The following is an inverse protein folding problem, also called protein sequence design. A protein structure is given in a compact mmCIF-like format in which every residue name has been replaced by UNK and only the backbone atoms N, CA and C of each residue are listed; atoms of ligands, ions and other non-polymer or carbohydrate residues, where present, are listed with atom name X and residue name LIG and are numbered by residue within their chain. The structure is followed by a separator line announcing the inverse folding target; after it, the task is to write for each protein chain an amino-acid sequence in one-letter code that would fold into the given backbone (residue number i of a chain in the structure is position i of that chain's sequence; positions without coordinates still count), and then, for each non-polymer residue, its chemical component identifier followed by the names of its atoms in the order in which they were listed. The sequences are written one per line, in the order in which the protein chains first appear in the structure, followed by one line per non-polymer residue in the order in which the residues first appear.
data_IF_764364185093
#
_entry.id   IF_764364185093
#
_cell.length_a   1.000
_cell.length_b   1.000
_cell.length_c   1.000
_cell.angle_alpha   90.00
_cell.angle_beta   90.00
_cell.angle_gamma   90.00
#
_symmetry.space_group_name_H-M   'P 1'
#
loop_
_entity.id
_entity.type
_entity.pdbx_description
1 polymer ?
#
# COMPACT_ATOMS: atom_id res chain seq x y z
N UNK A 1 -68.52 1.59 -15.90
CA UNK A 1 -69.58 1.36 -17.62
C UNK A 1 -68.43 2.40 -18.01
N UNK A 2 -68.68 2.48 -19.68
CA UNK A 2 -68.05 3.61 -20.61
C UNK A 2 -66.40 4.09 -20.21
N UNK A 3 -65.80 3.64 -21.36
CA UNK A 3 -64.36 4.18 -21.72
C UNK A 3 -64.33 5.32 -22.87
N UNK A 4 -63.73 6.06 -22.62
CA UNK A 4 -63.91 6.72 -23.93
C UNK A 4 -62.03 7.36 -24.62
N UNK A 5 -61.28 7.08 -25.93
CA UNK A 5 -60.06 7.19 -25.96
C UNK A 5 -59.95 8.58 -26.38
N UNK A 6 -58.25 8.69 -26.80
CA UNK A 6 -57.86 9.48 -27.96
C UNK A 6 -56.57 9.47 -28.13
N UNK A 7 -56.17 9.66 -29.29
CA UNK A 7 -54.75 9.12 -30.37
C UNK A 7 -54.79 10.01 -30.93
N UNK A 8 -53.88 10.52 -31.86
CA UNK A 8 -52.28 10.24 -31.67
C UNK A 8 -51.80 11.65 -31.88
N UNK A 9 -50.11 11.34 -32.35
CA UNK A 9 -49.14 10.53 -32.30
C UNK A 9 -47.55 11.52 -31.96
N UNK A 10 -46.45 11.08 -32.34
CA UNK A 10 -45.36 11.71 -32.47
C UNK A 10 -44.24 12.27 -31.38
N UNK A 11 -43.82 12.37 -30.44
CA UNK A 11 -42.56 13.01 -30.09
C UNK A 11 -41.92 11.96 -29.20
N UNK A 12 -40.89 11.20 -30.33
CA UNK A 12 -39.66 9.91 -30.05
C UNK A 12 -38.54 11.08 -29.68
N UNK A 13 -38.35 11.72 -29.23
CA UNK A 13 -36.69 12.41 -28.56
C UNK A 13 -35.89 11.11 -28.12
N UNK A 14 -35.36 11.40 -29.54
CA UNK A 14 -34.00 10.00 -29.33
C UNK A 14 -32.67 10.97 -28.20
N UNK A 15 -32.81 10.86 -27.41
CA UNK A 15 -32.09 11.47 -26.76
C UNK A 15 -30.58 10.66 -26.71
N UNK A 16 -29.84 10.52 -27.40
CA UNK A 16 -28.48 9.83 -28.31
C UNK A 16 -27.19 10.49 -27.72
N UNK A 17 -27.51 9.90 -26.08
CA UNK A 17 -26.33 9.84 -25.23
C UNK A 17 -25.49 9.26 -25.92
N UNK A 18 -24.66 9.92 -26.36
CA UNK A 18 -23.21 9.34 -27.22
C UNK A 18 -22.34 9.37 -25.92
N UNK A 19 -22.44 8.13 -24.73
CA UNK A 19 -21.10 7.65 -24.54
C UNK A 19 -19.76 7.43 -25.53
N UNK A 20 -19.23 8.75 -25.17
CA UNK A 20 -18.11 9.18 -25.89
C UNK A 20 -17.05 8.31 -24.62
N UNK A 21 -16.97 7.13 -24.79
CA UNK A 21 -15.87 6.09 -24.22
C UNK A 21 -15.04 6.87 -25.25
N UNK A 22 -14.31 7.42 -24.77
CA UNK A 22 -12.84 7.73 -24.69
C UNK A 22 -12.03 6.61 -23.70
N UNK A 23 -11.81 5.33 -24.46
CA UNK A 23 -11.69 4.43 -24.15
C UNK A 23 -9.79 4.89 -24.39
N UNK A 24 -9.46 5.36 -23.26
CA UNK A 24 -8.47 5.63 -22.49
C UNK A 24 -7.69 4.80 -23.09
N UNK A 25 -6.81 4.37 -24.09
CA UNK A 25 -5.83 3.28 -24.86
C UNK A 25 -4.58 3.59 -23.54
N UNK A 26 -4.77 2.99 -22.15
CA UNK A 26 -3.74 2.83 -21.51
C UNK A 26 -3.15 0.98 -22.19
N UNK A 27 -2.07 1.97 -23.36
CA UNK A 27 -1.43 0.56 -23.95
C UNK A 27 -0.61 -0.01 -22.85
N UNK A 28 -0.98 -1.22 -22.32
CA UNK A 28 -0.88 -2.36 -21.65
C UNK A 28 0.56 -2.30 -21.64
N UNK A 29 1.62 -2.72 -20.69
CA UNK A 29 3.06 -2.56 -20.91
C UNK A 29 3.23 -4.11 -21.87
N UNK A 30 4.05 -3.65 -23.17
CA UNK A 30 4.23 -5.17 -23.92
C UNK A 30 4.60 -7.04 -23.19
N UNK A 31 3.56 -7.49 -23.05
CA UNK A 31 3.30 -8.84 -22.05
C UNK A 31 4.63 -10.04 -21.92
N UNK A 32 5.60 -9.47 -21.52
CA UNK A 32 7.04 -9.67 -21.24
C UNK A 32 7.35 -9.22 -20.06
N UNK A 33 7.19 -8.73 -19.19
CA UNK A 33 7.85 -7.97 -18.39
C UNK A 33 8.40 -8.85 -17.17
N UNK A 34 9.41 -9.62 -16.69
CA UNK A 34 10.30 -9.94 -16.28
C UNK A 34 10.58 -9.73 -14.51
N UNK A 35 9.57 -8.37 -14.03
CA UNK A 35 9.54 -7.69 -12.92
C UNK A 35 8.34 -6.88 -12.25
N UNK A 36 6.72 -7.68 -12.28
CA UNK A 36 6.47 -7.07 -11.22
C UNK A 36 6.83 -7.15 -10.06
N UNK A 37 7.44 -5.80 -9.53
CA UNK A 37 7.67 -5.16 -8.13
C UNK A 37 6.38 -5.35 -7.40
N UNK A 38 6.41 -5.17 -6.11
CA UNK A 38 5.26 -5.45 -5.13
C UNK A 38 4.54 -4.20 -5.18
N UNK A 39 3.17 -4.51 -5.10
CA UNK A 39 2.54 -2.42 -5.15
C UNK A 39 2.96 -2.41 -3.74
N UNK A 40 3.09 -1.13 -3.68
CA UNK A 40 4.03 -0.59 -2.10
C UNK A 40 2.91 0.38 -1.40
N UNK A 41 1.76 0.87 -2.42
CA UNK A 41 0.87 1.85 -1.88
C UNK A 41 0.12 1.20 -0.66
N UNK A 42 -0.62 -0.13 -0.49
CA UNK A 42 -0.71 -0.59 0.29
C UNK A 42 -0.38 -0.15 2.18
N UNK A 43 1.28 -0.52 1.63
CA UNK A 43 2.47 -0.31 2.68
C UNK A 43 2.65 1.47 3.20
N UNK A 44 2.21 2.25 2.41
CA UNK A 44 2.38 4.00 2.56
C UNK A 44 1.44 4.33 3.02
N UNK A 45 -0.02 3.82 2.71
CA UNK A 45 -1.48 4.01 3.17
C UNK A 45 -1.40 3.97 4.62
N UNK A 46 -0.81 2.43 4.77
CA UNK A 46 -0.59 1.96 6.23
C UNK A 46 0.13 3.21 7.62
N UNK A 47 0.82 3.84 6.87
CA UNK A 47 2.56 4.22 6.80
C UNK A 47 3.35 3.21 7.40
N UNK A 48 3.19 2.06 7.01
CA UNK A 48 4.55 1.05 7.20
C UNK A 48 5.54 1.78 6.89
N UNK A 49 5.86 2.38 5.52
CA UNK A 49 6.67 3.44 4.75
C UNK A 49 6.02 4.97 4.33
N UNK A 50 7.21 5.74 4.70
CA UNK A 50 6.87 6.93 4.53
C UNK A 50 8.20 7.34 3.30
N UNK A 51 7.98 8.78 2.97
CA UNK A 51 8.89 9.47 1.61
C UNK A 51 10.12 9.32 2.10
N UNK A 52 11.25 9.11 2.07
CA UNK A 52 12.55 9.44 2.05
C UNK A 52 13.16 10.56 1.35
N UNK A 53 12.86 10.62 0.16
CA UNK A 53 13.43 11.47 -0.99
C UNK A 53 12.42 12.47 -1.38
N UNK A 54 12.92 13.63 -1.92
CA UNK A 54 12.17 14.60 -2.48
C UNK A 54 12.51 14.26 -4.39
N UNK A 55 13.45 14.55 -4.89
CA UNK A 55 13.64 14.22 -6.22
C UNK A 55 14.39 13.21 -6.73
N UNK A 56 14.70 12.65 -7.75
CA UNK A 56 15.69 11.47 -8.37
C UNK A 56 15.60 11.95 -9.30
N UNK A 57 17.38 11.30 -9.67
CA UNK A 57 18.03 11.43 -11.19
C UNK A 57 18.54 10.52 -11.95
N UNK A 58 17.99 9.58 -12.56
CA UNK A 58 18.12 8.75 -13.15
C UNK A 58 19.61 9.12 -14.17
N UNK A 59 20.90 8.29 -13.84
CA UNK A 59 22.03 8.83 -15.12
C UNK A 59 22.34 7.26 -16.18
N UNK A 60 21.47 7.01 -16.78
CA UNK A 60 21.59 5.70 -17.94
C UNK A 60 22.44 5.93 -19.08
N UNK A 61 23.94 5.32 -18.55
CA UNK A 61 24.48 4.64 -19.62
C UNK A 61 23.95 4.11 -21.05
N UNK A 62 24.11 5.30 -22.41
CA UNK A 62 23.88 4.54 -23.63
C UNK A 62 24.93 4.45 -24.48
N UNK A 63 26.28 4.23 -23.89
CA UNK A 63 27.41 4.04 -24.61
C UNK A 63 27.73 3.21 -25.49
N UNK A 64 28.74 2.58 -26.44
CA UNK A 64 29.08 2.05 -27.19
C UNK A 64 29.48 0.81 -26.52
N UNK A 65 29.87 0.39 -25.35
CA UNK A 65 29.91 -0.65 -24.04
C UNK A 65 28.48 -1.55 -23.85
N UNK A 66 27.76 -0.95 -23.92
CA UNK A 66 26.28 -1.23 -23.35
C UNK A 66 25.80 -1.75 -24.58
N UNK A 67 26.41 -2.10 -25.82
CA UNK A 67 25.49 -2.39 -26.75
C UNK A 67 25.93 -3.97 -26.70
N UNK A 68 27.49 -4.68 -25.87
CA UNK A 68 27.20 -5.97 -25.35
C UNK A 68 26.38 -7.12 -25.01
N UNK A 69 26.20 -7.77 -25.57
CA UNK A 69 25.59 -8.97 -24.94
C UNK A 69 25.75 -9.79 -23.72
N UNK A 70 24.88 -9.83 -22.73
CA UNK A 70 24.72 -10.78 -21.42
C UNK A 70 24.58 -12.18 -21.62
N UNK A 71 25.30 -13.02 -20.96
CA UNK A 71 25.24 -14.49 -21.59
C UNK A 71 24.49 -15.34 -20.36
N UNK A 72 24.00 -14.96 -19.72
CA UNK A 72 22.85 -14.97 -18.47
C UNK A 72 22.27 -16.19 -18.89
N UNK A 73 22.05 -17.35 -18.46
CA UNK A 73 21.80 -19.16 -18.85
C UNK A 73 19.86 -19.18 -19.45
N UNK A 74 19.30 -18.05 -18.85
CA UNK A 74 17.71 -18.20 -19.05
C UNK A 74 17.35 -16.30 -19.78
N UNK A 75 17.96 -15.57 -19.52
CA UNK A 75 17.60 -14.45 -20.13
C UNK A 75 18.75 -13.80 -21.39
N UNK A 76 17.98 -14.49 -22.16
CA UNK A 76 18.18 -14.48 -23.93
C UNK A 76 18.97 -13.64 -24.40
N UNK A 77 20.40 -13.66 -24.29
CA UNK A 77 21.06 -12.96 -25.09
C UNK A 77 20.92 -11.31 -25.26
N UNK A 78 20.00 -10.21 -24.46
CA UNK A 78 19.87 -9.20 -24.48
C UNK A 78 21.16 -8.68 -24.08
N UNK A 79 21.49 -7.10 -24.89
CA UNK A 79 22.30 -5.97 -24.29
C UNK A 79 22.14 -5.50 -22.98
N UNK A 80 23.21 -4.90 -22.53
CA UNK A 80 23.22 -4.12 -21.13
C UNK A 80 22.22 -3.38 -21.09
N UNK A 81 22.29 -2.12 -22.15
CA UNK A 81 21.71 -0.91 -22.41
C UNK A 81 20.05 -1.50 -22.23
N UNK A 82 19.24 -2.70 -22.68
CA UNK A 82 18.22 -3.13 -22.65
C UNK A 82 18.09 -3.61 -21.64
N UNK A 83 18.47 -4.51 -20.92
CA UNK A 83 17.98 -4.39 -19.26
C UNK A 83 18.54 -3.70 -18.44
N UNK A 84 19.07 -2.58 -18.56
CA UNK A 84 19.16 -1.66 -17.99
C UNK A 84 17.84 -0.88 -18.09
N UNK A 85 17.40 -0.16 -19.31
CA UNK A 85 16.06 0.19 -19.55
C UNK A 85 14.75 -0.69 -18.96
N UNK A 86 14.70 -1.90 -19.30
CA UNK A 86 13.78 -3.37 -18.35
C UNK A 86 14.20 -2.95 -16.90
N UNK A 87 15.31 -2.76 -16.20
CA UNK A 87 15.48 -2.74 -14.67
C UNK A 87 15.01 -1.19 -14.27
N UNK A 88 14.94 -0.26 -15.16
CA UNK A 88 14.49 1.39 -14.68
C UNK A 88 12.81 1.24 -14.93
N UNK A 89 12.48 0.66 -15.93
CA UNK A 89 10.76 0.65 -15.83
C UNK A 89 10.18 -0.21 -15.16
N UNK A 90 10.91 -1.42 -14.72
CA UNK A 90 10.56 -2.12 -13.18
C UNK A 90 10.87 -1.19 -11.86
N UNK A 91 11.50 -0.73 -11.77
CA UNK A 91 11.68 0.72 -10.83
C UNK A 91 10.67 1.51 -10.86
N UNK A 92 10.33 2.26 -12.12
CA UNK A 92 9.34 3.01 -11.99
C UNK A 92 8.08 2.39 -11.77
N UNK A 93 7.62 1.16 -12.36
CA UNK A 93 6.27 0.91 -11.88
C UNK A 93 6.60 0.70 -10.21
N UNK A 94 7.56 0.33 -9.40
CA UNK A 94 7.60 -0.28 -8.31
C UNK A 94 7.07 0.79 -7.72
N UNK A 95 7.43 2.05 -7.79
CA UNK A 95 7.19 3.18 -7.06
C UNK A 95 6.01 3.67 -6.55
N UNK A 96 5.65 3.67 -5.53
CA UNK A 96 4.44 4.09 -4.94
C UNK A 96 3.59 5.33 -5.17
N UNK A 97 2.68 6.00 -5.37
CA UNK A 97 2.22 6.95 -5.00
C UNK A 97 2.99 8.37 -4.25
N UNK A 98 3.56 8.57 -3.93
CA UNK A 98 4.58 9.73 -3.63
C UNK A 98 4.56 10.50 -4.46
N UNK A 99 4.66 12.14 -3.83
CA UNK A 99 5.06 12.92 -4.26
C UNK A 99 6.98 13.31 -4.56
N UNK A 100 7.17 13.51 -5.45
CA UNK A 100 8.70 13.34 -6.01
C UNK A 100 8.85 13.94 -7.45
N UNK A 101 9.98 15.17 -7.10
CA UNK A 101 10.12 15.70 -8.70
C UNK A 101 10.85 14.16 -9.43
N UNK A 102 11.21 13.81 -10.81
CA UNK A 102 11.85 12.81 -11.22
C UNK A 102 12.36 13.66 -12.36
N UNK A 103 14.04 12.64 -12.94
CA UNK A 103 14.17 13.24 -14.14
C UNK A 103 15.21 12.42 -14.39
N UNK A 104 15.95 12.00 -15.41
CA UNK A 104 16.38 10.88 -16.86
C UNK A 104 17.68 11.94 -17.34
N UNK A 105 18.94 11.70 -17.19
CA UNK A 105 19.81 11.92 -17.73
C UNK A 105 20.48 11.04 -18.73
N UNK A 106 20.75 10.74 -20.24
CA UNK A 106 21.55 10.06 -20.79
C UNK A 106 22.80 10.77 -21.07
N UNK A 107 23.89 9.55 -21.08
CA UNK A 107 25.03 9.78 -22.16
C UNK A 107 25.65 8.96 -22.90
N UNK A 108 26.27 9.01 -23.82
CA UNK A 108 26.99 8.11 -25.08
C UNK A 108 26.66 8.62 -26.03
N UNK A 109 25.32 8.03 -26.98
CA UNK A 109 24.90 8.47 -28.24
C UNK A 109 24.45 9.46 -28.30
N UNK A 110 23.68 10.57 -27.16
CA UNK A 110 23.47 11.79 -27.09
C UNK A 110 24.88 12.45 -26.60
N UNK A 111 24.86 14.54 -27.06
CA UNK A 111 25.55 15.14 -26.59
C UNK A 111 25.56 15.00 -25.05
N UNK A 112 26.36 14.90 -24.00
CA UNK A 112 26.61 14.98 -22.55
C UNK A 112 25.52 16.04 -22.20
N UNK A 113 25.68 17.58 -23.05
CA UNK A 113 24.74 18.86 -22.71
C UNK A 113 22.93 18.72 -22.84
N UNK A 114 22.83 17.72 -24.04
CA UNK A 114 21.25 17.68 -24.16
C UNK A 114 21.37 16.40 -23.78
N UNK A 115 21.86 15.79 -22.39
CA UNK A 115 21.67 14.29 -22.02
C UNK A 115 20.29 14.39 -20.76
N UNK A 116 19.98 15.46 -20.63
CA UNK A 116 18.65 15.50 -19.44
C UNK A 116 17.56 15.42 -20.55
N UNK A 117 16.85 14.01 -20.83
CA UNK A 117 16.10 13.69 -21.59
C UNK A 117 14.11 13.50 -21.16
N UNK A 118 14.36 13.59 -19.51
CA UNK A 118 13.46 13.73 -19.12
C UNK A 118 13.50 14.80 -17.38
N UNK A 119 12.62 15.93 -17.41
CA UNK A 119 12.48 16.38 -15.86
C UNK A 119 13.29 17.01 -15.29
N UNK A 120 13.73 16.80 -13.90
CA UNK A 120 14.00 17.12 -12.89
C UNK A 120 12.56 18.11 -13.00
N UNK A 121 11.53 17.57 -13.07
CA UNK A 121 10.21 18.27 -12.94
C UNK A 121 9.19 17.16 -11.62
N UNK A 122 7.65 17.37 -11.82
CA UNK A 122 7.00 16.20 -11.06
C UNK A 122 7.00 15.14 -11.57
N UNK A 123 7.16 14.19 -10.90
CA UNK A 123 7.38 12.67 -11.67
C UNK A 123 5.91 12.39 -11.90
N UNK A 124 5.96 11.26 -13.07
CA UNK A 124 5.01 10.65 -13.28
C UNK A 124 5.70 9.25 -13.85
N UNK A 125 4.84 7.91 -13.90
CA UNK A 125 5.28 6.88 -14.63
C UNK A 125 5.25 7.01 -15.88
N UNK A 126 4.43 7.90 -16.59
CA UNK A 126 4.14 8.07 -17.99
C UNK A 126 5.54 8.69 -18.41
N UNK A 127 5.76 10.06 -17.94
CA UNK A 127 6.99 10.41 -17.86
C UNK A 127 8.65 10.31 -18.20
N UNK A 128 8.54 9.00 -17.33
CA UNK A 128 9.83 8.13 -16.82
C UNK A 128 9.41 6.97 -18.34
N UNK A 129 8.54 6.18 -18.30
CA UNK A 129 8.11 5.81 -19.49
C UNK A 129 8.46 6.47 -20.57
N UNK A 130 7.95 7.32 -20.88
CA UNK A 130 7.72 8.14 -21.96
C UNK A 130 9.64 8.02 -22.58
N UNK A 131 10.02 8.64 -21.30
CA UNK A 131 11.35 9.31 -22.13
C UNK A 131 12.28 8.04 -21.74
N UNK A 132 12.10 7.17 -21.13
CA UNK A 132 13.08 5.63 -21.26
C UNK A 132 12.75 5.38 -22.94
N UNK A 133 11.73 5.69 -23.74
CA UNK A 133 10.94 4.94 -24.74
C UNK A 133 12.09 5.79 -25.84
N UNK A 134 12.09 6.73 -25.60
CA UNK A 134 13.39 7.69 -26.69
C UNK A 134 14.23 7.14 -27.36
N UNK A 135 14.63 6.34 -26.07
CA UNK A 135 16.24 5.94 -26.15
C UNK A 135 15.89 4.78 -27.48
N UNK A 136 16.24 4.87 -28.44
CA UNK A 136 16.08 4.17 -29.50
C UNK A 136 17.27 3.19 -29.21
N UNK A 137 18.63 3.86 -29.10
CA UNK A 137 20.16 2.67 -29.75
C UNK A 137 21.44 3.45 -29.07
N UNK A 138 22.27 2.43 -28.21
CA UNK A 138 23.68 2.60 -28.33
C UNK A 138 24.01 3.45 -29.15
N UNK A 139 25.27 4.08 -28.34
CA UNK A 139 26.56 4.05 -29.50
C UNK A 139 27.44 5.53 -28.55
N UNK A 140 28.68 5.69 -29.20
CA UNK A 140 29.46 6.72 -28.66
C UNK A 140 30.63 6.06 -27.68
N UNK A 141 31.08 6.81 -26.85
CA UNK A 141 31.78 7.16 -25.75
C UNK A 141 31.07 6.86 -24.89
N UNK A 142 31.96 6.40 -23.62
CA UNK A 142 30.92 6.38 -22.26
C UNK A 142 31.53 7.41 -21.00
N UNK A 143 31.61 8.57 -21.46
CA UNK A 143 32.34 9.77 -20.20
C UNK A 143 31.40 9.73 -18.72
N UNK A 144 31.95 9.05 -17.99
CA UNK A 144 30.82 8.93 -16.90
C UNK A 144 31.35 9.91 -15.92
N UNK A 145 32.64 10.55 -16.19
CA UNK A 145 32.90 12.03 -15.32
C UNK A 145 31.86 13.04 -15.23
N UNK A 146 31.77 13.21 -17.30
CA UNK A 146 31.03 14.20 -17.60
C UNK A 146 29.65 14.46 -17.27
N UNK A 147 28.82 13.18 -17.06
CA UNK A 147 27.74 12.79 -17.15
C UNK A 147 27.04 13.04 -15.66
N UNK A 148 28.22 12.75 -14.46
CA UNK A 148 28.37 13.10 -13.43
C UNK A 148 28.40 14.64 -13.18
N UNK A 149 29.24 15.04 -13.41
CA UNK A 149 29.45 16.67 -13.78
C UNK A 149 28.57 17.76 -14.22
N UNK A 150 27.24 17.27 -15.11
CA UNK A 150 26.24 17.83 -15.60
C UNK A 150 24.97 17.66 -14.82
N UNK A 151 24.66 16.21 -14.52
CA UNK A 151 23.82 15.80 -13.34
C UNK A 151 24.12 16.33 -12.10
N UNK A 152 25.17 17.12 -11.40
CA UNK A 152 25.45 17.58 -11.12
C UNK A 152 25.13 19.48 -11.22
N UNK A 153 24.70 20.14 -12.16
CA UNK A 153 24.20 20.80 -12.88
C UNK A 153 22.63 20.68 -12.99
N UNK A 154 21.93 19.58 -13.04
CA UNK A 154 20.20 19.55 -13.36
C UNK A 154 19.59 19.63 -12.21
N UNK A 155 20.45 19.15 -10.89
CA UNK A 155 20.20 19.44 -9.47
C UNK A 155 20.65 20.81 -8.74
N UNK A 156 20.85 21.78 -9.36
CA UNK A 156 21.46 23.24 -9.04
C UNK A 156 20.28 23.78 -8.70
N UNK A 157 19.00 23.74 -9.23
CA UNK A 157 17.73 24.33 -8.71
C UNK A 157 16.58 23.22 -7.62
N UNK A 158 17.26 22.55 -7.42
CA UNK A 158 16.57 21.44 -7.07
C UNK A 158 16.78 21.28 -5.25
N UNK A 159 15.45 20.95 -4.62
CA UNK A 159 15.47 21.56 -2.78
C UNK A 159 15.19 19.93 -2.38
N UNK A 160 15.27 19.72 -0.93
CA UNK A 160 15.04 18.74 -0.51
C UNK A 160 16.09 17.54 -1.15
N UNK A 161 16.11 16.02 -0.44
CA UNK A 161 16.71 14.84 -0.52
C UNK A 161 16.59 14.35 -1.80
N UNK A 162 17.19 13.99 -2.47
CA UNK A 162 17.79 13.37 -3.91
C UNK A 162 18.90 12.62 -4.01
N UNK A 163 18.09 11.42 -5.09
CA UNK A 163 18.73 10.15 -4.78
C UNK A 163 19.19 9.91 -6.55
N UNK A 164 20.27 10.31 -6.75
CA UNK A 164 21.23 10.07 -8.20
C UNK A 164 21.22 8.31 -8.24
N UNK A 165 20.85 7.70 -9.70
CA UNK A 165 20.71 6.53 -9.40
C UNK A 165 21.77 6.23 -10.90
N UNK A 166 22.82 5.72 -11.18
CA UNK A 166 23.81 5.82 -12.41
C UNK A 166 23.37 3.94 -12.41
N UNK A 167 22.96 4.01 -14.15
CA UNK A 167 23.29 2.73 -14.29
C UNK A 167 24.12 2.58 -15.53
N UNK A 168 25.07 1.51 -15.43
CA UNK A 168 26.75 1.87 -16.71
C UNK A 168 27.55 0.37 -16.56
N UNK A 169 28.18 0.26 -17.22
CA UNK A 169 28.97 -1.37 -16.98
C UNK A 169 30.14 -0.80 -16.43
N UNK A 170 30.36 0.86 -15.96
CA UNK A 170 31.50 0.94 -15.04
C UNK A 170 32.80 1.27 -15.83
N UNK A 171 32.76 1.25 -17.70
CA UNK A 171 34.14 1.52 -18.35
C UNK A 171 33.68 2.76 -18.78
N UNK A 172 34.26 3.64 -17.99
CA UNK A 172 34.62 4.82 -18.28
C UNK A 172 35.82 5.28 -19.38
N UNK A 173 35.43 5.64 -20.63
CA UNK A 173 36.53 6.00 -21.94
C UNK A 173 37.60 6.94 -22.12
N UNK A 174 36.32 8.19 -21.15
CA UNK A 174 37.52 9.35 -21.45
C UNK A 174 39.15 9.66 -20.80
N UNK A 175 39.24 8.36 -19.50
CA UNK A 175 40.44 8.97 -18.75
C UNK A 175 40.57 9.60 -17.59
N UNK A 176 39.58 10.05 -17.64
CA UNK A 176 39.01 10.97 -16.02
C UNK A 176 38.63 9.58 -15.06
N UNK A 177 38.93 10.97 -13.78
CA UNK A 177 37.86 10.12 -12.64
C UNK A 177 36.66 10.11 -12.10
N UNK A 178 36.10 9.67 -12.29
CA UNK A 178 34.03 9.73 -11.97
C UNK A 178 34.45 9.55 -10.68
N UNK A 179 35.18 9.16 -9.93
CA UNK A 179 34.97 8.82 -8.63
C UNK A 179 35.18 10.16 -7.80
N UNK A 180 36.38 10.97 -8.85
CA UNK A 180 36.12 12.52 -8.23
C UNK A 180 35.30 13.28 -8.47
N UNK A 181 34.22 13.41 -9.39
CA UNK A 181 33.34 13.70 -10.27
C UNK A 181 31.98 13.54 -8.94
N UNK A 182 31.87 12.35 -8.36
CA UNK A 182 31.13 11.91 -7.13
C UNK A 182 31.45 13.04 -6.06
N UNK A 183 32.70 12.85 -5.79
CA UNK A 183 33.00 13.79 -4.48
C UNK A 183 32.33 14.92 -4.68
N UNK A 184 32.54 15.64 -6.03
CA UNK A 184 32.64 16.70 -5.91
C UNK A 184 30.76 17.28 -5.73
N UNK A 185 30.07 16.53 -6.69
CA UNK A 185 28.51 16.19 -6.13
C UNK A 185 28.11 16.33 -4.62
N UNK A 186 28.77 15.57 -4.05
CA UNK A 186 28.99 15.34 -2.51
C UNK A 186 29.24 16.26 -1.64
N UNK A 187 30.09 17.34 -2.10
CA UNK A 187 30.77 18.08 -1.37
C UNK A 187 29.88 19.38 -1.77
N UNK A 188 29.09 19.53 -2.90
CA UNK A 188 27.92 20.05 -3.15
C UNK A 188 26.49 20.43 -2.51
N UNK A 189 26.28 19.31 -2.33
CA UNK A 189 24.48 18.77 -2.02
C UNK A 189 25.02 18.41 -0.44
N UNK A 190 26.77 17.65 -0.05
CA UNK A 190 26.34 17.26 1.41
C UNK A 190 25.49 16.46 1.60
N UNK A 191 24.54 16.00 2.67
CA UNK A 191 23.96 14.57 3.28
C UNK A 191 22.55 14.81 3.02
N UNK A 192 21.85 15.94 1.69
CA UNK A 192 21.51 16.00 1.05
C UNK A 192 21.01 15.09 -0.66
N UNK A 193 22.02 14.53 -0.76
CA UNK A 193 22.64 14.26 -1.62
C UNK A 193 22.94 12.53 -2.07
N UNK A 194 22.34 11.22 -2.48
CA UNK A 194 22.41 9.90 -1.88
C UNK A 194 23.02 10.00 -3.64
N UNK A 195 24.13 9.26 -4.07
CA UNK A 195 24.43 8.57 -5.25
C UNK A 195 24.30 6.42 -5.28
N UNK A 196 23.87 5.94 -6.02
CA UNK A 196 23.58 4.73 -6.16
C UNK A 196 23.69 4.57 -7.62
N UNK A 197 24.44 3.14 -7.55
CA UNK A 197 24.91 2.49 -8.75
C UNK A 197 24.20 1.06 -9.04
N UNK A 198 23.84 0.86 -10.22
CA UNK A 198 23.55 -0.40 -10.80
C UNK A 198 24.50 -0.68 -11.81
N UNK A 199 25.36 -1.67 -11.20
CA UNK A 199 26.49 -2.37 -12.64
C UNK A 199 25.92 -3.12 -13.64
N UNK A 200 25.91 -2.87 -14.74
CA UNK A 200 25.65 -3.63 -16.04
C UNK A 200 26.98 -4.86 -16.61
N UNK A 201 27.28 -6.39 -15.65
CA UNK A 201 27.93 -7.03 -16.31
C UNK A 201 29.52 -7.03 -15.23
N UNK A 202 30.56 -8.10 -15.85
CA UNK A 202 30.95 -8.28 -14.85
C UNK A 202 32.46 -8.16 -15.04
N UNK A 203 32.78 -6.92 -15.10
CA UNK A 203 33.95 -6.31 -15.48
C UNK A 203 34.78 -5.47 -14.28
N UNK A 204 35.64 -6.43 -13.70
CA UNK A 204 36.32 -6.12 -12.35
C UNK A 204 36.72 -4.48 -12.12
N UNK A 205 37.21 -3.97 -13.42
CA UNK A 205 37.30 -1.94 -13.24
C UNK A 205 36.47 -1.60 -13.34
N UNK A 206 35.15 -2.02 -14.20
CA UNK A 206 34.16 -1.48 -14.22
C UNK A 206 33.08 -1.24 -12.70
N UNK A 207 33.16 -2.36 -11.94
CA UNK A 207 32.93 -2.42 -10.74
C UNK A 207 33.29 -1.74 -9.71
N UNK A 208 35.03 -1.83 -9.69
CA UNK A 208 35.86 -0.87 -8.85
C UNK A 208 35.47 0.80 -9.41
N UNK A 209 35.07 1.27 -10.50
CA UNK A 209 34.92 2.57 -10.91
C UNK A 209 32.93 2.86 -9.95
N UNK A 210 32.15 1.92 -9.90
CA UNK A 210 30.57 1.66 -9.20
C UNK A 210 30.71 1.95 -8.40
N UNK A 211 31.13 0.97 -7.53
CA UNK A 211 31.76 0.78 -5.75
C UNK A 211 32.45 1.80 -5.75
N UNK A 212 32.63 2.22 -6.21
CA UNK A 212 34.05 3.77 -5.76
C UNK A 212 32.65 4.84 -6.13
N UNK A 213 32.04 5.25 -6.39
CA UNK A 213 30.85 6.47 -7.07
C UNK A 213 29.86 5.80 -5.80
N UNK A 214 29.66 4.91 -5.60
CA UNK A 214 28.78 4.59 -4.61
C UNK A 214 29.12 4.77 -3.31
N UNK A 215 29.93 4.28 -2.71
CA UNK A 215 30.57 4.80 -1.32
C UNK A 215 31.07 5.85 -0.88
N UNK A 216 31.22 6.66 -2.49
CA UNK A 216 31.32 8.26 -2.01
C UNK A 216 30.06 8.54 -1.86
N UNK A 217 29.23 8.80 -2.59
CA UNK A 217 27.61 8.79 -2.61
C UNK A 217 26.76 8.39 -1.84
N UNK A 218 27.63 7.82 -0.39
CA UNK A 218 27.19 7.01 0.35
C UNK A 218 26.14 7.74 1.39
N UNK A 219 24.93 7.46 2.01
CA UNK A 219 23.68 7.69 2.83
C UNK A 219 23.64 6.81 3.81
N UNK A 220 22.30 5.72 4.04
CA UNK A 220 22.32 5.07 5.13
C UNK A 220 22.61 3.72 4.50
N UNK A 221 22.88 3.28 3.59
CA UNK A 221 23.38 2.04 2.94
C UNK A 221 24.45 2.69 1.59
N UNK A 222 24.95 1.45 1.04
CA UNK A 222 26.00 1.68 -0.31
C UNK A 222 24.94 0.62 -0.63
N UNK A 223 24.68 1.24 -1.68
CA UNK A 223 24.26 0.41 -2.90
C UNK A 223 25.50 0.30 -4.48
N UNK A 224 25.73 -0.73 -4.36
CA UNK A 224 26.68 -0.87 -5.13
C UNK A 224 26.09 -2.18 -5.94
N UNK A 225 25.07 -2.57 -6.64
CA UNK A 225 24.52 -3.47 -6.88
C UNK A 225 24.52 -4.38 -8.04
N UNK A 226 24.89 -5.73 -8.33
CA UNK A 226 24.98 -5.79 -9.76
C UNK A 226 23.50 -6.29 -9.96
N UNK A 227 23.07 -6.07 -11.26
CA UNK A 227 22.09 -5.95 -11.90
C UNK A 227 21.20 -7.26 -12.07
N UNK A 228 21.78 -8.60 -12.11
CA UNK A 228 21.66 -9.90 -12.05
C UNK A 228 20.97 -10.55 -10.35
N UNK A 229 21.24 -9.33 -9.91
CA UNK A 229 20.43 -9.44 -8.51
C UNK A 229 19.50 -8.80 -8.07
N UNK A 230 19.01 -7.79 -9.57
CA UNK A 230 17.37 -6.91 -9.35
C UNK A 230 16.53 -7.71 -9.94
N UNK A 231 16.53 -8.68 -10.01
CA UNK A 231 16.16 -9.30 -11.55
C UNK A 231 14.61 -9.89 -11.26
N UNK A 232 14.43 -9.81 -9.28
CA UNK A 232 13.27 -10.48 -8.97
C UNK A 232 12.40 -8.85 -7.86
N UNK A 233 11.01 -9.64 -7.96
CA UNK A 233 10.31 -8.74 -7.40
C UNK A 233 10.63 -8.46 -5.94
N UNK A 234 11.03 -9.05 -5.09
CA UNK A 234 11.44 -9.13 -3.98
C UNK A 234 12.69 -7.86 -3.74
N UNK A 235 13.75 -8.00 -4.60
CA UNK A 235 15.11 -7.32 -4.80
C UNK A 235 14.57 -5.98 -5.28
N UNK A 236 14.14 -5.93 -6.34
CA UNK A 236 13.56 -4.43 -6.96
C UNK A 236 12.66 -3.66 -5.65
N UNK A 237 11.43 -4.42 -5.06
CA UNK A 237 11.01 -4.20 -3.94
C UNK A 237 11.52 -3.09 -3.12
N UNK A 238 12.78 -3.87 -2.39
CA UNK A 238 13.96 -3.61 -1.22
C UNK A 238 14.91 -2.65 -2.20
N UNK A 239 15.58 -2.71 -3.41
CA UNK A 239 15.67 -1.67 -3.87
C UNK A 239 14.85 -0.38 -3.44
N UNK A 240 13.73 -0.11 -4.45
CA UNK A 240 12.66 1.37 -4.28
C UNK A 240 12.23 1.19 -3.02
N UNK A 241 12.05 0.30 -1.99
CA UNK A 241 12.18 0.75 -0.61
C UNK A 241 13.18 1.75 -0.08
N UNK A 242 14.80 0.87 -0.16
CA UNK A 242 15.74 1.71 0.28
C UNK A 242 16.56 2.88 -0.12
N UNK A 243 15.61 3.11 -1.31
CA UNK A 243 16.13 4.39 -2.07
C UNK A 243 15.32 5.49 -1.99
N UNK A 244 14.10 5.44 -1.81
CA UNK A 244 12.75 6.26 -2.18
C UNK A 244 11.92 6.27 -0.87
N UNK A 245 12.18 5.31 -0.36
CA UNK A 245 11.19 5.08 1.33
C UNK A 245 11.83 4.82 2.59
N UNK A 246 11.52 5.24 3.62
CA UNK A 246 12.46 4.98 4.69
C UNK A 246 10.75 4.43 5.89
N UNK A 247 11.04 3.04 6.63
CA UNK A 247 10.27 2.61 7.26
C UNK A 247 9.40 3.82 8.31
N UNK A 248 8.13 3.71 8.45
CA UNK A 248 6.98 4.56 9.16
C UNK A 248 7.46 4.54 10.54
N UNK A 249 7.04 5.12 11.44
CA UNK A 249 6.86 4.96 12.91
C UNK A 249 6.06 3.90 12.68
N UNK A 250 6.22 2.68 13.51
CA UNK A 250 4.95 1.96 14.00
C UNK A 250 3.60 3.05 14.55
N UNK A 251 2.27 2.76 13.21
CA UNK A 251 1.40 2.99 13.87
C UNK A 251 0.95 1.85 14.62
N UNK A 252 1.16 1.47 15.89
CA UNK A 252 0.33 0.38 16.52
C UNK A 252 -1.29 0.92 16.28
N UNK A 253 -2.00 -0.45 16.30
CA UNK A 253 -3.13 0.13 16.12
C UNK A 253 -3.66 0.63 16.87
N UNK A 254 -4.95 1.37 17.18
CA UNK A 254 -5.03 2.20 19.28
C UNK A 254 -5.54 0.61 19.48
N UNK A 255 -5.39 0.42 20.85
CA UNK A 255 -6.08 -0.65 21.77
C UNK A 255 -7.04 -0.42 22.08
N UNK A 256 -8.22 -1.40 22.32
CA UNK A 256 -9.64 -1.49 22.55
C UNK A 256 -9.43 -2.74 23.44
N UNK A 257 -9.99 -2.79 24.68
CA UNK A 257 -9.56 -3.64 25.15
C UNK A 257 -11.05 -4.70 25.72
N UNK A 258 -12.10 -3.52 25.92
CA UNK A 258 -13.54 -4.67 26.41
C UNK A 258 -14.49 -4.54 24.80
N UNK A 259 -13.69 -3.68 23.70
CA UNK A 259 -14.48 -4.22 22.50
C UNK A 259 -15.57 -3.40 22.16
N UNK A 260 -15.88 -2.23 22.87
CA UNK A 260 -17.11 -1.27 22.89
C UNK A 260 -16.97 -0.43 21.74
N UNK A 261 -15.93 -0.69 21.30
CA UNK A 261 -15.52 0.41 19.39
C UNK A 261 -14.60 1.48 20.08
N UNK A 262 -14.65 2.26 21.30
CA UNK A 262 -13.68 3.27 21.61
C UNK A 262 -12.20 2.81 22.24
N UNK A 263 -11.40 3.37 21.99
CA UNK A 263 -9.49 3.19 22.33
C UNK A 263 -9.70 3.28 23.19
N UNK A 264 -9.00 2.50 24.24
CA UNK A 264 -8.35 2.95 25.79
C UNK A 264 -7.51 4.33 25.66
N UNK A 265 -7.04 4.81 24.99
CA UNK A 265 -6.58 6.09 24.95
C UNK A 265 -7.37 7.40 25.09
N UNK A 266 -9.01 7.31 24.78
CA UNK A 266 -9.68 8.23 24.86
C UNK A 266 -11.30 7.76 25.70
N UNK A 267 -11.65 6.47 25.74
CA UNK A 267 -12.16 5.84 27.09
C UNK A 267 -12.03 6.25 28.63
N UNK A 268 -13.19 6.00 29.17
CA UNK A 268 -13.06 6.34 30.75
C UNK A 268 -14.43 5.63 31.34
N UNK A 269 -15.02 4.73 30.51
CA UNK A 269 -15.15 3.31 31.33
C UNK A 269 -14.78 1.78 30.53
N UNK A 270 -13.93 1.18 31.21
CA UNK A 270 -13.25 0.52 29.96
C UNK A 270 -13.32 -0.93 31.05
N UNK A 271 -14.76 -1.14 31.21
CA UNK A 271 -15.44 -2.58 31.22
C UNK A 271 -16.82 -2.77 30.40
N UNK A 272 -17.05 -1.82 29.67
CA UNK A 272 -17.57 -1.79 28.69
C UNK A 272 -18.27 -2.50 27.62
N UNK A 273 -19.06 -3.72 28.01
CA UNK A 273 -19.18 -4.86 27.22
C UNK A 273 -19.85 -4.43 25.49
N UNK A 274 -18.71 -4.98 24.66
CA UNK A 274 -18.32 -4.87 23.33
C UNK A 274 -20.38 -5.18 22.64
N UNK A 275 -21.12 -4.33 21.58
CA UNK A 275 -22.00 -4.20 21.75
C UNK A 275 -23.22 -3.78 22.41
N UNK A 276 -22.57 -3.11 23.60
CA UNK A 276 -23.46 -2.15 23.87
C UNK A 276 -22.92 -0.52 22.96
N UNK A 277 -24.16 0.40 23.31
CA UNK A 277 -24.55 1.62 22.44
C UNK A 277 -23.54 2.83 23.54
N UNK A 278 -22.45 3.05 23.19
CA UNK A 278 -21.89 3.91 24.26
C UNK A 278 -21.68 5.77 23.82
N UNK A 279 -21.32 6.14 24.55
CA UNK A 279 -20.87 7.64 23.70
C UNK A 279 -19.92 7.85 23.47
N UNK A 280 -19.13 8.63 23.19
CA UNK A 280 -17.38 9.41 22.68
C UNK A 280 -16.68 8.98 23.61
N UNK A 281 -16.92 8.89 24.90
CA UNK A 281 -15.52 8.39 25.83
C UNK A 281 -15.76 7.10 26.02
N UNK A 282 -16.70 5.74 25.53
CA UNK A 282 -16.87 4.76 25.92
C UNK A 282 -18.08 4.24 26.79
N UNK A 283 -18.65 5.58 27.07
CA UNK A 283 -19.52 5.22 28.72
C UNK A 283 -21.13 5.07 27.80
N UNK A 284 -22.04 3.92 28.76
CA UNK A 284 -22.94 3.54 27.99
C UNK A 284 -24.25 4.79 28.08
N UNK A 285 -24.86 4.83 26.78
CA UNK A 285 -26.06 5.63 26.63
C UNK A 285 -27.26 5.60 27.37
N UNK A 286 -27.38 6.75 28.92
CA UNK A 286 -28.75 6.27 29.43
C UNK A 286 -30.12 6.11 28.79
N UNK A 287 -30.21 4.73 29.36
CA UNK A 287 -32.00 4.21 28.83
C UNK A 287 -33.10 4.98 29.67
N UNK A 288 -34.12 5.86 28.76
CA UNK A 288 -35.04 6.57 29.18
C UNK A 288 -36.79 5.60 29.06
N UNK A 289 -36.58 4.82 27.96
CA UNK A 289 -37.83 3.91 27.45
C UNK A 289 -37.70 2.58 28.11
N UNK A 290 -38.44 1.92 27.98
CA UNK A 290 -38.66 0.40 28.11
C UNK A 290 -38.02 -0.39 26.75
N UNK A 291 -36.99 -1.10 26.94
CA UNK A 291 -36.67 -2.19 25.33
C UNK A 291 -37.05 -3.26 25.92
N UNK A 292 -36.99 -3.79 25.03
CA UNK A 292 -37.66 -5.22 24.54
C UNK A 292 -36.40 -5.91 23.78
N UNK A 293 -36.16 -7.38 24.66
CA UNK A 293 -35.05 -8.27 23.85
C UNK A 293 -35.70 -9.53 23.73
N UNK A 294 -35.55 -10.14 22.40
CA UNK A 294 -36.19 -10.89 22.08
C UNK A 294 -35.22 -12.20 21.82
N UNK A 295 -35.12 -13.36 22.69
CA UNK A 295 -34.38 -14.62 22.51
C UNK A 295 -34.96 -15.40 21.75
N UNK A 296 -34.44 -16.49 21.41
CA UNK A 296 -34.86 -17.26 20.23
C UNK A 296 -34.55 -18.82 20.43
N UNK A 297 -34.86 -19.20 21.73
CA UNK A 297 -34.41 -20.32 22.00
C UNK A 297 -35.43 -21.40 21.94
N UNK A 298 -35.06 -22.64 21.49
CA UNK A 298 -35.72 -23.48 21.04
C UNK A 298 -35.11 -24.46 22.23
N UNK A 299 -36.66 -24.95 23.17
CA UNK A 299 -36.42 -26.15 23.61
C UNK A 299 -37.11 -27.51 23.21
N UNK A 300 -36.40 -28.23 23.70
CA UNK A 300 -36.78 -30.08 23.40
C UNK A 300 -38.53 -30.03 24.02
N UNK A 301 -39.54 -31.22 23.24
CA UNK A 301 -40.89 -31.36 23.88
C UNK A 301 -40.33 -31.80 25.51
N UNK A 302 -41.69 -31.40 26.10
CA UNK A 302 -41.67 -31.60 27.57
C UNK A 302 -40.23 -30.92 28.18
N UNK A 303 -39.60 -29.60 27.47
CA UNK A 303 -38.03 -29.34 27.95
C UNK A 303 -38.21 -28.50 28.50
N UNK A 304 -36.92 -27.85 29.42
CA UNK A 304 -36.90 -26.46 29.97
C UNK A 304 -34.78 -26.37 30.07
N UNK A 305 -34.69 -27.65 29.65
CA UNK A 305 -32.42 -27.35 29.76
C UNK A 305 -32.57 -26.05 28.31
N UNK A 306 -31.19 -25.28 28.70
CA UNK A 306 -31.15 -24.44 28.07
C UNK A 306 -29.73 -25.31 26.96
N UNK A 307 -29.48 -25.36 25.66
CA UNK A 307 -28.70 -25.83 25.28
C UNK A 307 -27.64 -25.01 25.08
N UNK A 308 -26.47 -25.13 25.03
CA UNK A 308 -25.46 -24.32 25.10
C UNK A 308 -25.07 -23.51 23.05
N UNK A 309 -25.45 -23.52 22.76
CA UNK A 309 -25.27 -23.48 21.38
C UNK A 309 -26.16 -21.52 21.50
N UNK A 310 -27.36 -21.47 22.38
CA UNK A 310 -27.73 -19.99 22.71
C UNK A 310 -27.01 -19.14 23.48
N UNK A 311 -26.24 -19.68 24.14
CA UNK A 311 -24.96 -18.90 24.93
C UNK A 311 -24.63 -17.83 24.40
N UNK A 312 -24.12 -17.20 23.26
CA UNK A 312 -23.68 -16.23 22.55
C UNK A 312 -25.34 -15.16 22.69
N UNK A 313 -25.90 -15.62 22.36
CA UNK A 313 -27.36 -14.46 22.32
C UNK A 313 -27.72 -14.24 23.69
N UNK A 314 -27.21 -15.33 24.66
CA UNK A 314 -27.50 -14.93 26.20
C UNK A 314 -27.08 -14.42 26.91
N UNK A 315 -25.57 -13.88 26.50
CA UNK A 315 -24.18 -13.12 26.69
C UNK A 315 -24.77 -11.64 25.86
N UNK A 316 -25.82 -11.31 24.70
CA UNK A 316 -26.09 -10.21 24.71
C UNK A 316 -26.72 -9.45 25.67
N UNK A 317 -27.67 -10.62 26.21
CA UNK A 317 -28.65 -10.18 27.33
C UNK A 317 -27.61 -9.70 28.41
N UNK A 318 -26.64 -10.72 29.01
CA UNK A 318 -25.54 -10.55 30.17
C UNK A 318 -25.37 -9.18 30.07
N UNK A 319 -24.63 -8.84 28.77
CA UNK A 319 -24.00 -7.56 28.55
C UNK A 319 -24.37 -6.25 28.79
N UNK A 320 -25.94 -6.79 28.35
CA UNK A 320 -26.66 -5.31 28.62
C UNK A 320 -27.25 -4.99 29.87
N UNK A 321 -27.50 -6.50 31.03
CA UNK A 321 -27.62 -6.13 32.05
C UNK A 321 -26.33 -5.72 33.30
N UNK A 322 -25.03 -6.05 32.83
CA UNK A 322 -23.78 -5.16 33.58
C UNK A 322 -23.58 -3.95 32.95
N UNK A 323 -23.94 -3.48 31.79
CA UNK A 323 -24.00 -2.02 31.44
C UNK A 323 -25.25 -1.14 32.19
N UNK A 324 -26.13 -1.91 32.69
CA UNK A 324 -27.06 -1.04 32.92
C UNK A 324 -27.93 -1.92 34.78
N UNK A 325 -27.17 -1.65 35.50
CA UNK A 325 -27.59 -3.12 36.90
C UNK A 325 -28.91 -1.81 37.68
N UNK A 326 -28.98 -0.60 37.34
CA UNK A 326 -30.02 0.28 37.95
C UNK A 326 -31.26 -0.46 37.48
N UNK A 327 -31.45 -1.60 36.94
CA UNK A 327 -32.75 -1.68 35.86
C UNK A 327 -33.66 -3.20 36.29
N UNK A 328 -34.78 -2.76 36.56
CA UNK A 328 -35.60 -3.41 36.40
C UNK A 328 -35.76 -4.40 35.33
N UNK A 329 -35.57 -5.77 35.15
CA UNK A 329 -35.61 -6.91 33.89
C UNK A 329 -37.14 -7.75 34.31
N UNK A 330 -38.03 -8.13 33.33
CA UNK A 330 -38.85 -8.70 33.00
C UNK A 330 -38.37 -9.89 32.11
N UNK A 331 -38.32 -11.17 32.72
CA UNK A 331 -38.55 -12.20 31.74
C UNK A 331 -39.79 -13.27 31.58
N UNK A 332 -40.01 -13.44 30.63
CA UNK A 332 -40.61 -13.92 29.96
C UNK A 332 -40.85 -15.37 28.92
N UNK A 333 -41.72 -16.42 29.46
CA UNK A 333 -41.48 -17.73 28.06
C UNK A 333 -42.45 -17.78 28.07
N UNK A 334 -42.13 -18.63 26.57
CA UNK A 334 -43.60 -19.07 26.07
C UNK A 334 -43.45 -20.52 25.37
N UNK A 335 -44.68 -21.41 25.72
CA UNK A 335 -45.30 -22.47 24.74
C UNK A 335 -45.88 -22.79 23.66
N UNK A 336 -45.77 -23.52 22.75
CA UNK A 336 -46.78 -23.77 21.74
C UNK A 336 -48.31 -23.91 22.51
N UNK A 337 -49.42 -24.44 21.65
CA UNK A 337 -50.66 -24.71 22.17
C UNK A 337 -50.93 -26.50 22.51
N UNK A 338 -49.71 -27.05 22.19
CA UNK A 338 -50.43 -28.50 22.78
C UNK A 338 -50.29 -28.40 24.08
N UNK A 339 -50.88 -29.30 24.72
CA UNK A 339 -51.42 -29.58 25.79
C UNK A 339 -52.48 -28.93 26.62
N UNK A 340 -52.58 -28.12 27.47
CA UNK A 340 -52.89 -27.39 28.71
C UNK A 340 -52.94 -25.87 29.41
N UNK A 341 -53.89 -25.17 29.57
CA UNK A 341 -53.09 -23.89 29.84
C UNK A 341 -52.23 -23.76 30.69
N UNK A 342 -52.32 -24.55 32.04
CA UNK A 342 -52.12 -24.66 33.24
C UNK A 342 -50.76 -25.21 33.61
N UNK A 343 -50.67 -26.31 32.86
CA UNK A 343 -48.94 -27.03 32.16
C UNK A 343 -48.36 -25.81 31.80
N UNK A 344 -49.15 -25.28 30.48
CA UNK A 344 -47.77 -24.85 29.42
C UNK A 344 -47.42 -23.30 29.72
N UNK A 345 -48.62 -22.58 31.14
CA UNK A 345 -48.36 -21.74 32.08
C UNK A 345 -46.72 -22.21 32.76
N UNK A 346 -47.17 -23.27 33.47
CA UNK A 346 -45.74 -23.55 34.79
C UNK A 346 -44.53 -23.84 33.69
N UNK A 347 -44.93 -24.53 32.37
CA UNK A 347 -43.46 -24.79 31.44
C UNK A 347 -42.89 -23.62 31.21
N UNK A 348 -44.05 -22.65 30.29
CA UNK A 348 -43.08 -21.03 30.06
C UNK A 348 -42.50 -20.71 31.22
N UNK A 349 -43.01 -20.62 32.43
CA UNK A 349 -42.13 -20.54 33.64
C UNK A 349 -41.14 -20.48 34.00
N UNK A 350 -41.02 -22.26 33.94
CA UNK A 350 -39.77 -22.86 34.08
C UNK A 350 -38.54 -22.70 32.86
N UNK A 351 -38.62 -22.67 31.56
CA UNK A 351 -38.26 -22.00 30.66
C UNK A 351 -37.68 -20.71 31.39
N UNK A 352 -38.43 -19.72 31.43
CA UNK A 352 -37.66 -18.38 32.20
C UNK A 352 -36.26 -18.64 33.33
N UNK A 353 -37.00 -19.40 34.21
CA UNK A 353 -36.16 -19.90 35.16
C UNK A 353 -34.83 -20.11 34.79
N UNK A 354 -34.81 -21.05 33.80
CA UNK A 354 -33.99 -21.73 33.09
C UNK A 354 -32.88 -20.51 32.57
N UNK A 355 -33.32 -19.74 31.83
CA UNK A 355 -32.63 -18.89 31.21
C UNK A 355 -32.28 -17.24 32.35
N UNK A 356 -33.18 -17.02 33.36
CA UNK A 356 -32.60 -16.62 34.64
C UNK A 356 -30.66 -17.45 35.13
N UNK A 357 -31.07 -18.99 35.67
CA UNK A 357 -30.31 -19.64 36.03
C UNK A 357 -28.75 -19.62 34.64
N UNK A 358 -29.04 -19.59 33.53
CA UNK A 358 -27.59 -19.18 32.54
C UNK A 358 -27.27 -17.77 32.64
N UNK A 359 -28.35 -16.98 33.02
CA UNK A 359 -27.33 -15.22 33.28
C UNK A 359 -26.79 -15.27 34.54
N UNK A 360 -26.95 -16.05 35.36
CA UNK A 360 -26.95 -16.21 36.99
C UNK A 360 -25.41 -17.38 36.51
N UNK A 361 -25.30 -18.10 36.41
CA UNK A 361 -24.48 -19.17 36.81
C UNK A 361 -23.03 -19.13 35.53
N UNK A 362 -23.69 -18.31 34.88
CA UNK A 362 -22.63 -18.37 33.03
C UNK A 362 -22.19 -17.58 33.35
N UNK A 363 -22.54 -16.39 33.58
CA UNK A 363 -22.23 -14.69 33.19
C UNK A 363 -22.18 -14.08 34.16
N UNK A 364 -22.43 -14.25 35.59
CA UNK A 364 -22.32 -13.59 36.34
C UNK A 364 -23.53 -12.58 36.68
N UNK A 365 -24.46 -12.24 36.38
CA UNK A 365 -25.27 -11.88 36.81
C UNK A 365 -26.08 -11.96 38.02
N UNK A 366 -26.34 -10.27 38.90
CA UNK A 366 -26.72 -10.61 40.21
C UNK A 366 -28.28 -11.09 40.36
N UNK A 367 -28.19 -11.96 41.40
CA UNK A 367 -29.73 -12.63 41.51
C UNK A 367 -30.45 -11.43 42.65
N UNK A 368 -30.86 -10.60 42.04
CA UNK A 368 -32.23 -9.94 42.29
C UNK A 368 -33.64 -11.02 42.47
#
# INVERSE_FOLDING_TARGET
MKAKYFLKVFGVLILAVFLTSCASMTKEPPQNYICAGQDLNPMVERGEYVKKVDNFLVILDTSSTMSERQTISWYKKQQKFLHAKDLITCMNQTIPGIELNGGIRVFGKVLPEEGLIYGMTGYTKAGVDDGLASIEKTGGFSPITESITLARTDLEETTGKTAVILFSDGKNTDGSDPVAAAKEMKGQFGDDICIYTVLLGESAKGKAVMDGIAEVGKCDFTIATDAKTLISTNAMTDFVVNVFLKKGAKVRPPVDIDGDGITDSIDKCPETPGGIKVDKVGCPIPIKEKISITLHIEFDFDKDDVRPEYNPQIEEVANFLKAYPDKDVSLEGHTDSEGSDAYNDELSKRRAESVKNVLIETFGIDAA
#
